data_IF_472896185706
#
_entry.id   IF_472896185706
#
_cell.length_a   1.000
_cell.length_b   1.000
_cell.length_c   1.000
_cell.angle_alpha   90.00
_cell.angle_beta   90.00
_cell.angle_gamma   90.00
#
_symmetry.space_group_name_H-M   'P 1'
#
loop_
_entity.id
_entity.type
_entity.pdbx_description
1 polymer ?
#
# COMPACT_ATOMS: atom_id res chain seq x y z
N UNK A 1 11.67 -12.40 27.64
CA UNK A 1 12.73 -12.85 28.07
C UNK A 1 13.38 -14.11 27.85
N UNK A 2 14.05 -13.87 26.08
CA UNK A 2 14.23 -15.04 25.73
C UNK A 2 15.38 -16.05 27.36
N UNK A 3 14.66 -17.68 27.84
CA UNK A 3 15.91 -18.17 28.02
C UNK A 3 16.45 -19.08 27.33
N UNK A 4 17.68 -19.36 27.50
CA UNK A 4 18.67 -20.06 26.87
C UNK A 4 18.43 -21.70 26.77
N UNK A 5 18.28 -22.24 25.84
CA UNK A 5 18.17 -23.90 26.08
C UNK A 5 19.24 -24.52 25.62
N UNK A 6 19.18 -25.66 25.57
CA UNK A 6 20.82 -26.43 25.32
C UNK A 6 20.65 -26.41 23.84
N UNK A 7 21.40 -25.68 22.65
CA UNK A 7 21.65 -25.75 21.55
C UNK A 7 21.11 -24.47 21.02
N UNK A 8 19.96 -23.54 21.83
CA UNK A 8 19.71 -22.50 21.53
C UNK A 8 20.37 -21.12 22.01
N UNK A 9 21.01 -20.43 21.31
CA UNK A 9 21.73 -19.21 21.89
C UNK A 9 21.32 -17.89 20.92
N UNK A 10 21.54 -16.54 21.65
CA UNK A 10 20.93 -15.90 20.72
C UNK A 10 22.09 -15.44 19.21
N UNK A 11 23.58 -15.60 19.87
CA UNK A 11 24.21 -15.76 18.53
C UNK A 11 24.21 -16.42 17.50
N UNK A 12 23.42 -17.81 17.84
CA UNK A 12 23.30 -18.66 16.94
C UNK A 12 22.06 -18.32 16.30
N UNK A 13 20.48 -17.66 16.94
CA UNK A 13 19.36 -17.15 15.97
C UNK A 13 19.92 -16.55 15.64
N UNK A 14 20.75 -15.09 15.66
CA UNK A 14 21.10 -13.73 14.66
C UNK A 14 22.29 -14.33 13.57
N UNK A 15 23.08 -15.49 13.61
CA UNK A 15 23.13 -16.29 12.48
C UNK A 15 22.26 -16.94 11.58
N UNK A 16 21.30 -17.73 12.02
CA UNK A 16 20.13 -18.37 11.54
C UNK A 16 19.29 -16.94 10.74
N UNK A 17 19.20 -15.53 11.86
CA UNK A 17 18.55 -14.96 10.36
C UNK A 17 19.35 -14.74 9.10
N UNK A 18 20.38 -14.68 8.69
CA UNK A 18 21.40 -13.84 8.11
C UNK A 18 22.64 -13.71 8.44
N UNK A 19 23.30 -13.02 7.83
CA UNK A 19 24.54 -12.47 7.71
C UNK A 19 24.68 -10.39 7.83
N UNK A 20 24.91 -10.28 9.12
CA UNK A 20 24.72 -9.05 9.51
C UNK A 20 26.09 -8.55 9.96
N UNK A 21 27.12 -9.89 10.17
CA UNK A 21 28.77 -9.38 10.88
C UNK A 21 29.19 -8.26 9.66
N UNK A 22 29.13 -7.67 8.42
CA UNK A 22 29.34 -6.83 7.49
C UNK A 22 28.67 -5.83 7.78
N UNK A 23 28.18 -5.29 8.51
CA UNK A 23 26.89 -4.34 8.43
C UNK A 23 27.80 -3.73 9.48
N UNK A 24 28.87 -2.78 9.79
CA UNK A 24 29.23 -2.13 10.73
C UNK A 24 28.40 -1.10 11.72
N UNK A 25 27.68 -0.04 9.93
CA UNK A 25 26.94 0.52 11.00
C UNK A 25 26.16 0.27 11.97
N UNK A 26 25.84 1.00 13.31
CA UNK A 26 25.06 0.06 14.16
C UNK A 26 23.63 0.41 13.64
N UNK A 27 23.26 1.42 13.51
CA UNK A 27 21.55 1.91 13.08
C UNK A 27 21.42 0.78 11.72
N UNK A 28 22.39 0.76 10.74
CA UNK A 28 21.81 0.03 9.64
C UNK A 28 22.00 -1.45 10.09
N UNK A 29 22.46 -2.28 11.09
CA UNK A 29 23.17 -3.42 12.09
C UNK A 29 20.99 -3.54 12.32
N UNK A 30 20.83 -2.74 13.66
CA UNK A 30 19.66 -2.79 14.48
C UNK A 30 18.32 -2.94 13.11
N UNK A 31 18.19 -1.73 12.10
CA UNK A 31 17.46 -1.98 10.94
C UNK A 31 17.16 -3.15 10.48
N UNK A 32 18.29 -4.02 10.11
CA UNK A 32 18.43 -5.28 9.56
C UNK A 32 17.48 -6.11 10.16
N UNK A 33 18.57 -6.13 11.14
CA UNK A 33 17.93 -7.70 12.17
C UNK A 33 16.52 -7.79 12.63
N UNK A 34 16.10 -5.74 13.15
CA UNK A 34 14.08 -5.75 13.03
C UNK A 34 13.83 -6.18 11.97
N UNK A 35 14.25 -6.01 10.70
CA UNK A 35 13.12 -6.62 9.70
C UNK A 35 12.78 -8.31 9.78
N UNK A 36 13.43 -9.30 10.20
CA UNK A 36 13.58 -10.70 10.12
C UNK A 36 12.17 -10.93 11.46
N UNK A 37 11.73 -9.45 12.19
CA UNK A 37 10.71 -9.69 13.01
C UNK A 37 9.64 -8.84 12.67
N UNK A 38 9.29 -8.55 11.06
CA UNK A 38 8.66 -7.82 10.77
C UNK A 38 7.12 -9.09 10.38
N UNK A 39 6.05 -8.52 11.02
CA UNK A 39 5.03 -9.59 10.66
C UNK A 39 4.56 -9.99 9.07
N UNK A 40 4.65 -10.97 8.62
CA UNK A 40 4.40 -11.49 7.78
C UNK A 40 3.78 -12.83 7.31
N UNK A 41 3.43 -13.32 6.21
CA UNK A 41 3.01 -14.19 5.86
C UNK A 41 3.67 -14.98 4.96
N UNK A 42 4.35 -16.34 5.42
CA UNK A 42 5.38 -17.53 4.89
C UNK A 42 4.54 -17.55 3.65
N UNK A 43 4.84 -17.57 2.58
CA UNK A 43 4.22 -18.30 1.59
C UNK A 43 5.05 -19.61 0.53
N UNK A 44 5.91 -19.15 -0.21
CA UNK A 44 6.47 -20.08 -0.73
C UNK A 44 7.82 -20.38 -0.71
N UNK A 45 8.77 -21.58 -0.96
CA UNK A 45 10.13 -21.96 -0.96
C UNK A 45 10.12 -21.37 -3.00
N UNK A 46 11.38 -20.23 -3.28
CA UNK A 46 11.81 -20.06 -4.54
C UNK A 46 13.41 -20.49 -4.28
N UNK A 47 13.63 -21.57 -5.18
CA UNK A 47 15.03 -22.07 -5.44
C UNK A 47 16.02 -20.33 -6.12
N UNK A 48 17.01 -20.41 -5.52
CA UNK A 48 18.03 -18.93 -6.75
C UNK A 48 17.94 -19.66 -8.12
N UNK A 49 17.83 -20.86 -8.72
CA UNK A 49 17.78 -20.64 -10.28
C UNK A 49 16.34 -20.40 -10.95
N UNK A 50 15.18 -20.30 -10.04
CA UNK A 50 14.15 -19.49 -10.64
C UNK A 50 14.02 -18.36 -10.20
N UNK A 51 14.98 -17.63 -9.39
CA UNK A 51 15.48 -15.98 -9.10
C UNK A 51 15.85 -15.35 -10.51
N UNK A 52 15.95 -14.59 -11.18
CA UNK A 52 16.73 -13.81 -12.18
C UNK A 52 17.38 -12.47 -11.36
N UNK A 53 18.37 -12.65 -11.46
CA UNK A 53 18.88 -10.66 -11.20
C UNK A 53 19.36 -10.10 -11.92
N UNK A 54 18.24 -8.94 -12.24
CA UNK A 54 18.43 -7.97 -13.51
C UNK A 54 19.24 -6.49 -12.81
N UNK A 55 19.59 -5.67 -13.69
CA UNK A 55 19.91 -4.28 -13.32
C UNK A 55 18.96 -3.11 -13.32
N UNK A 56 19.63 -2.44 -11.64
CA UNK A 56 18.76 -1.08 -11.49
C UNK A 56 18.77 -0.60 -13.06
N UNK A 57 17.48 0.51 -12.89
CA UNK A 57 17.26 1.05 -13.96
C UNK A 57 17.59 2.78 -13.69
N UNK A 58 18.76 3.44 -14.18
CA UNK A 58 19.23 4.68 -14.32
C UNK A 58 19.28 5.61 -14.35
N UNK A 59 18.38 5.29 -15.95
CA UNK A 59 18.56 6.31 -17.25
C UNK A 59 19.38 6.99 -17.71
N UNK A 60 20.99 6.66 -17.54
CA UNK A 60 21.86 7.51 -17.10
C UNK A 60 21.90 8.92 -16.40
N UNK A 61 21.60 8.88 -15.13
CA UNK A 61 20.94 9.72 -14.09
C UNK A 61 22.17 9.49 -12.97
N UNK A 62 22.13 10.03 -11.85
CA UNK A 62 22.57 9.74 -10.90
C UNK A 62 21.90 8.91 -9.76
N UNK A 63 20.34 8.75 -10.35
CA UNK A 63 19.46 8.72 -9.64
C UNK A 63 18.70 6.79 -9.77
N UNK A 64 18.26 6.11 -8.86
CA UNK A 64 17.86 4.60 -9.14
C UNK A 64 16.41 4.95 -9.35
N UNK A 65 15.51 4.45 -10.45
CA UNK A 65 14.18 4.35 -11.17
C UNK A 65 13.50 3.99 -10.28
N UNK A 66 14.36 1.90 -10.34
CA UNK A 66 14.05 0.83 -10.14
C UNK A 66 14.22 0.07 -8.74
N UNK A 67 14.64 1.76 -7.33
CA UNK A 67 14.90 0.85 -6.17
C UNK A 67 13.98 0.68 -4.95
N UNK A 68 13.78 -0.50 -4.92
CA UNK A 68 13.31 -1.19 -3.96
C UNK A 68 12.02 -1.98 -4.79
N UNK A 69 12.45 -1.72 -6.08
CA UNK A 69 10.93 -2.96 -6.81
C UNK A 69 11.51 -4.03 -7.54
N UNK A 70 11.12 -5.16 -7.84
CA UNK A 70 11.34 -6.32 -8.47
C UNK A 70 9.78 -6.81 -9.67
N UNK A 71 10.30 -7.99 -10.27
CA UNK A 71 8.87 -8.19 -10.83
C UNK A 71 8.84 -9.77 -10.22
N UNK A 72 7.27 -9.99 -10.29
CA UNK A 72 6.79 -11.48 -9.73
C UNK A 72 6.15 -12.35 -11.55
N UNK A 73 6.34 -13.21 -11.62
CA UNK A 73 5.64 -13.74 -12.88
C UNK A 73 4.39 -13.95 -12.28
N UNK A 74 3.35 -13.61 -12.86
CA UNK A 74 1.97 -13.62 -12.91
C UNK A 74 1.42 -15.42 -12.28
N UNK A 75 1.88 -16.17 -13.06
CA UNK A 75 2.22 -17.65 -12.71
C UNK A 75 1.92 -17.95 -10.89
N UNK A 76 3.38 -17.57 -10.56
CA UNK A 76 4.28 -17.40 -8.94
C UNK A 76 3.22 -16.13 -8.25
N UNK A 77 2.63 -15.32 -8.55
CA UNK A 77 1.60 -14.85 -7.92
C UNK A 77 0.68 -15.14 -7.89
N UNK A 78 -0.35 -15.87 -8.67
CA UNK A 78 -1.80 -16.43 -8.43
C UNK A 78 -1.09 -17.52 -7.28
N UNK A 79 -0.16 -18.40 -7.16
CA UNK A 79 0.65 -19.23 -6.58
C UNK A 79 0.57 -18.54 -4.94
N UNK A 80 1.00 -17.34 -5.03
CA UNK A 80 1.55 -16.75 -3.65
C UNK A 80 0.05 -16.13 -3.38
N UNK A 81 -0.60 -15.35 -4.07
CA UNK A 81 -2.08 -15.47 -3.57
C UNK A 81 -2.85 -16.07 -2.40
N UNK A 82 -3.06 -17.37 -3.83
CA UNK A 82 -3.88 -18.32 -2.99
C UNK A 82 -2.74 -19.13 -1.45
N UNK A 83 -2.19 -18.75 -0.99
CA UNK A 83 -1.01 -19.10 -0.06
C UNK A 83 -1.44 -17.96 1.31
N UNK A 84 -1.73 -16.91 0.51
CA UNK A 84 -2.62 -15.40 1.52
C UNK A 84 -3.93 -15.63 1.77
N UNK A 85 -4.41 -16.82 1.17
CA UNK A 85 -5.62 -16.89 1.32
C UNK A 85 -6.62 -16.33 0.69
N UNK A 86 -5.83 -15.41 -0.09
CA UNK A 86 -6.99 -14.04 -1.18
C UNK A 86 -7.89 -15.56 -2.67
N UNK A 87 -9.01 -15.35 -2.42
CA UNK A 87 -10.22 -15.61 -3.05
C UNK A 87 -10.55 -15.58 -4.23
N UNK A 88 -10.32 -16.02 -5.33
CA UNK A 88 -10.95 -15.11 -6.48
C UNK A 88 -10.39 -14.06 -7.19
N UNK A 89 -8.64 -13.31 -7.23
CA UNK A 89 -8.30 -12.82 -7.62
C UNK A 89 -6.71 -12.54 -7.20
N UNK A 90 -5.99 -11.86 -8.08
CA UNK A 90 -4.43 -12.05 -7.99
C UNK A 90 -3.60 -10.87 -7.98
N UNK A 91 -3.16 -10.00 -6.61
CA UNK A 91 -2.62 -8.64 -6.45
C UNK A 91 -1.51 -8.66 -7.58
N UNK A 92 -2.15 -6.99 -7.75
CA UNK A 92 -0.68 -6.69 -8.88
C UNK A 92 0.56 -6.40 -8.62
N UNK A 93 0.79 -6.48 -6.95
CA UNK A 93 1.82 -6.34 -6.35
C UNK A 93 1.93 -6.86 -4.52
N UNK A 94 3.28 -7.38 -4.47
CA UNK A 94 3.36 -7.51 -3.18
C UNK A 94 4.69 -6.92 -2.59
N UNK A 95 4.54 -6.72 -1.31
CA UNK A 95 5.63 -6.32 -0.72
C UNK A 95 6.61 -7.61 0.14
N UNK A 96 7.24 -7.97 -0.27
CA UNK A 96 8.08 -8.63 0.23
C UNK A 96 9.42 -8.91 1.40
N UNK A 97 9.52 -10.17 1.80
CA UNK A 97 11.13 -10.07 2.04
C UNK A 97 11.19 -11.56 1.65
N UNK A 98 12.46 -12.03 1.24
CA UNK A 98 12.81 -12.80 0.44
C UNK A 98 14.53 -13.05 0.53
N UNK A 99 15.67 -14.10 1.01
CA UNK A 99 16.62 -14.24 0.82
C UNK A 99 17.36 -12.73 1.57
N UNK A 100 17.33 -12.14 2.53
CA UNK A 100 18.10 -10.63 2.33
C UNK A 100 17.47 -9.74 1.82
N UNK A 101 16.69 -9.99 0.45
CA UNK A 101 15.96 -8.71 0.10
C UNK A 101 15.00 -8.40 0.53
N UNK A 102 14.42 -7.11 0.40
CA UNK A 102 13.45 -6.06 0.86
C UNK A 102 12.84 -5.41 -0.67
N UNK A 103 11.81 -5.14 -0.16
CA UNK A 103 11.45 -4.73 -1.29
C UNK A 103 9.86 -4.97 -1.99
N UNK A 104 9.07 -4.02 -3.03
CA UNK A 104 8.30 -4.41 -3.40
C UNK A 104 8.01 -5.76 -4.77
N UNK A 105 7.53 -6.62 -4.96
CA UNK A 105 7.62 -7.26 -6.78
C UNK A 105 5.84 -6.73 -7.34
N UNK A 106 5.91 -6.73 -8.69
CA UNK A 106 5.24 -6.44 -9.33
C UNK A 106 4.95 -6.99 -10.19
N UNK A 107 3.52 -7.85 -10.70
CA UNK A 107 3.46 -8.46 -11.44
C UNK A 107 3.47 -8.45 -13.03
N UNK A 108 4.57 -8.77 -13.66
CA UNK A 108 4.84 -8.60 -14.77
C UNK A 108 4.62 -9.88 -15.79
N UNK A 109 3.49 -9.98 -16.65
CA UNK A 109 2.68 -10.78 -17.39
C UNK A 109 4.30 -11.41 -18.62
N UNK A 110 5.13 -10.64 -18.60
CA UNK A 110 6.27 -11.45 -19.62
C UNK A 110 7.18 -12.07 -19.04
N UNK A 111 7.52 -11.88 -17.57
CA UNK A 111 8.47 -12.91 -17.01
C UNK A 111 7.94 -13.86 -17.08
N UNK A 112 9.28 -14.91 -17.39
CA UNK A 112 9.38 -16.44 -17.09
C UNK A 112 9.94 -17.05 -16.20
N UNK A 113 10.30 -16.36 -15.34
CA UNK A 113 11.12 -16.36 -13.66
C UNK A 113 10.45 -16.33 -12.82
N UNK A 114 10.17 -16.90 -11.64
CA UNK A 114 9.18 -16.77 -10.88
C UNK A 114 9.39 -15.35 -10.35
N UNK A 115 10.69 -15.02 -9.39
CA UNK A 115 11.15 -13.49 -9.52
C UNK A 115 11.97 -13.07 -10.02
N UNK A 116 12.50 -11.61 -10.33
CA UNK A 116 13.50 -10.64 -11.19
C UNK A 116 13.28 -9.91 -10.30
N UNK A 117 14.85 -9.67 -9.45
CA UNK A 117 15.08 -9.36 -8.57
C UNK A 117 15.95 -7.94 -8.92
N UNK A 118 16.00 -7.33 -8.04
CA UNK A 118 17.42 -5.84 -8.31
C UNK A 118 17.90 -5.70 -7.32
N UNK A 119 19.63 -5.13 -7.47
CA UNK A 119 20.15 -4.93 -6.59
C UNK A 119 20.40 -3.81 -5.15
N UNK A 120 19.70 -3.46 -5.84
CA UNK A 120 18.72 -1.77 -5.13
C UNK A 120 18.02 -3.08 -3.69
N UNK A 121 17.67 -3.65 -3.78
CA UNK A 121 16.61 -4.50 -2.78
C UNK A 121 17.18 -5.72 -1.90
N UNK A 122 18.80 -5.82 -2.47
CA UNK A 122 19.51 -7.18 -1.36
C UNK A 122 20.10 -5.80 -0.58
N UNK A 123 19.79 -6.35 1.20
CA UNK A 123 19.74 -5.34 2.11
C UNK A 123 21.05 -6.29 3.32
N UNK A 124 21.25 -7.39 2.72
CA UNK A 124 21.95 -8.18 3.79
C UNK A 124 21.56 -9.80 2.76
N UNK A 125 22.78 -10.63 3.27
CA UNK A 125 22.99 -12.18 2.47
C UNK A 125 21.91 -13.09 3.56
N UNK A 126 21.75 -14.19 2.98
CA UNK A 126 20.77 -14.95 3.82
C UNK A 126 20.97 -16.37 2.84
N UNK A 127 20.48 -17.32 3.48
CA UNK A 127 20.05 -18.68 2.81
C UNK A 127 18.71 -18.86 3.14
N UNK A 128 18.09 -17.92 3.24
CA UNK A 128 16.34 -18.77 3.60
C UNK A 128 15.53 -18.20 2.10
N UNK A 129 15.27 -18.83 1.55
CA UNK A 129 14.41 -19.17 0.03
C UNK A 129 13.15 -19.41 0.01
N UNK A 130 12.77 -18.66 1.27
CA UNK A 130 10.83 -19.04 1.70
C UNK A 130 10.79 -17.31 1.07
N UNK A 131 9.80 -17.33 0.56
CA UNK A 131 8.83 -15.70 0.44
C UNK A 131 7.92 -15.05 1.50
N UNK A 132 8.01 -14.34 2.31
CA UNK A 132 7.56 -13.75 2.88
C UNK A 132 6.61 -12.45 2.64
N UNK A 133 5.43 -12.41 2.85
CA UNK A 133 4.41 -11.56 2.17
C UNK A 133 4.10 -10.70 3.21
N UNK A 134 4.21 -9.20 3.02
CA UNK A 134 3.89 -8.34 4.54
C UNK A 134 2.64 -7.63 3.75
N UNK A 135 2.76 -7.32 2.82
CA UNK A 135 1.30 -6.60 2.22
C UNK A 135 1.24 -6.87 0.90
N UNK A 136 0.02 -6.74 0.30
CA UNK A 136 -0.54 -6.63 -1.33
C UNK A 136 -1.43 -5.30 -1.99
N UNK A 137 -0.83 -5.30 -3.00
CA UNK A 137 -2.40 -3.87 -3.52
C UNK A 137 -3.79 -4.86 -3.38
N UNK A 138 -4.16 -4.00 -2.99
CA UNK A 138 -5.57 -3.64 -2.27
C UNK A 138 -6.47 -2.65 -2.50
N UNK A 139 -7.82 -2.34 -2.67
CA UNK A 139 -8.63 -1.43 -2.36
C UNK A 139 -8.05 -0.47 -0.97
N UNK A 140 -7.89 0.63 -0.92
CA UNK A 140 -7.42 1.45 0.41
C UNK A 140 -7.91 2.58 0.32
N UNK A 141 -9.03 3.10 0.97
CA UNK A 141 -9.45 4.48 1.21
C UNK A 141 -8.22 5.62 1.47
N UNK A 142 -8.32 6.75 1.04
CA UNK A 142 -7.68 8.14 1.24
C UNK A 142 -8.79 9.21 2.50
N UNK A 143 -6.75 9.62 2.76
CA UNK A 143 -7.89 10.61 3.79
C UNK A 143 -6.85 11.81 3.60
N UNK A 144 -7.11 12.75 4.04
CA UNK A 144 -6.24 13.87 4.36
C UNK A 144 -6.23 14.06 5.95
N UNK A 145 -5.02 14.49 6.12
CA UNK A 145 -4.67 14.79 7.61
C UNK A 145 -3.61 15.79 7.56
N UNK A 146 -3.64 16.84 8.98
CA UNK A 146 -2.82 17.76 8.72
C UNK A 146 -2.16 18.33 8.42
N UNK A 147 -1.02 17.62 7.98
CA UNK A 147 0.31 17.63 6.77
C UNK A 147 -0.34 17.78 5.64
N UNK A 148 -0.64 16.98 5.17
CA UNK A 148 -0.99 17.36 3.05
C UNK A 148 -1.78 18.65 3.66
N UNK A 149 -3.25 18.89 4.62
CA UNK A 149 -3.92 20.28 4.43
C UNK A 149 -3.09 21.35 4.66
N UNK A 150 -2.04 21.31 5.50
CA UNK A 150 -1.11 22.20 5.61
C UNK A 150 -0.51 22.79 4.05
N UNK A 151 0.74 21.72 3.63
CA UNK A 151 0.95 21.93 2.08
C UNK A 151 0.24 22.42 1.10
N UNK A 152 -1.27 21.98 0.86
CA UNK A 152 -1.96 22.49 0.04
C UNK A 152 -2.43 23.74 0.28
N UNK A 153 -3.01 24.29 1.52
CA UNK A 153 -2.83 25.75 1.73
C UNK A 153 -2.18 26.11 1.68
N UNK A 154 -0.78 26.04 1.35
CA UNK A 154 0.12 26.54 1.40
C UNK A 154 0.17 26.96 -0.18
N UNK A 155 0.50 25.39 -0.98
CA UNK A 155 -0.04 25.52 -2.33
C UNK A 155 -1.19 25.98 -3.38
N UNK A 156 -1.87 26.97 -2.28
CA UNK A 156 -3.10 28.11 -2.93
C UNK A 156 -4.29 27.60 -2.97
N UNK A 157 -4.47 25.68 -2.33
CA UNK A 157 -5.79 25.45 -1.98
C UNK A 157 -6.96 26.42 -1.09
N UNK A 158 -7.55 26.95 -0.92
CA UNK A 158 -8.49 27.51 -0.39
C UNK A 158 -8.47 26.77 1.14
N UNK A 159 -8.71 27.42 2.16
CA UNK A 159 -9.11 26.48 3.30
C UNK A 159 -10.75 26.43 3.47
N UNK A 160 -11.47 27.66 3.10
CA UNK A 160 -13.14 26.59 2.88
C UNK A 160 -13.35 25.63 2.12
N UNK A 161 -12.21 24.85 1.04
CA UNK A 161 -12.63 23.15 0.67
C UNK A 161 -12.13 22.17 1.86
N UNK A 162 -11.95 22.60 2.29
CA UNK A 162 -10.90 22.15 3.46
C UNK A 162 -12.18 21.70 4.39
N UNK A 163 -12.65 23.09 4.98
CA UNK A 163 -14.32 23.11 5.60
C UNK A 163 -15.32 22.77 5.09
N UNK A 164 -15.69 23.05 3.85
CA UNK A 164 -16.65 22.10 3.44
C UNK A 164 -16.43 20.59 3.61
N UNK A 165 -15.32 19.74 2.67
CA UNK A 165 -15.11 18.73 3.33
C UNK A 165 -15.52 17.97 4.61
N UNK A 166 -14.87 18.43 5.50
CA UNK A 166 -14.90 18.32 6.83
C UNK A 166 -16.71 18.03 7.19
N UNK A 167 -17.13 19.15 6.64
CA UNK A 167 -18.92 19.38 7.57
C UNK A 167 -19.32 18.18 6.31
N UNK A 168 -18.93 18.41 5.01
CA UNK A 168 -19.06 17.11 4.64
C UNK A 168 -19.10 15.41 5.07
N UNK A 169 -18.10 15.41 5.69
CA UNK A 169 -17.53 14.35 6.58
C UNK A 169 -18.22 13.94 7.73
N UNK A 170 -18.43 14.86 8.43
CA UNK A 170 -19.58 15.21 9.97
C UNK A 170 -20.99 14.77 9.47
N UNK A 171 -21.44 15.18 7.86
CA UNK A 171 -22.63 14.93 7.87
C UNK A 171 -23.15 13.71 7.44
N UNK A 172 -22.02 12.96 6.92
CA UNK A 172 -22.39 11.34 6.56
C UNK A 172 -22.18 10.49 7.92
N UNK A 173 -21.03 10.37 8.63
CA UNK A 173 -20.74 10.38 10.34
C UNK A 173 -22.61 10.25 10.39
N UNK A 174 -23.27 11.69 10.82
CA UNK A 174 -24.69 11.59 11.87
C UNK A 174 -25.40 11.06 11.09
N UNK A 175 -25.47 10.89 9.48
CA UNK A 175 -26.74 9.49 8.91
C UNK A 175 -26.61 8.47 9.50
N UNK A 176 -24.77 7.93 9.56
CA UNK A 176 -24.74 6.74 9.87
C UNK A 176 -25.61 6.02 11.32
N UNK A 177 -26.15 7.12 11.93
CA UNK A 177 -26.43 6.84 12.90
C UNK A 177 -28.42 6.92 12.74
N UNK A 178 -29.01 7.24 11.75
CA UNK A 178 -29.96 7.39 11.00
C UNK A 178 -30.73 6.84 10.15
N UNK A 179 -30.09 6.43 8.95
CA UNK A 179 -29.85 6.02 7.69
C UNK A 179 -29.29 4.58 7.74
N UNK A 180 -30.20 3.34 7.59
CA UNK A 180 -29.65 1.78 7.76
C UNK A 180 -28.58 1.76 6.58
N UNK A 181 -28.85 2.23 5.04
CA UNK A 181 -28.29 2.10 3.99
C UNK A 181 -26.58 2.86 4.08
N UNK A 182 -26.58 3.84 5.18
CA UNK A 182 -25.35 4.88 5.27
C UNK A 182 -24.56 4.05 6.69
N UNK A 183 -25.65 3.22 8.06
CA UNK A 183 -25.03 2.53 8.52
C UNK A 183 -24.55 1.06 8.25
N UNK A 184 -24.39 0.98 7.22
CA UNK A 184 -24.35 -0.54 6.12
C UNK A 184 -23.12 0.01 5.63
N UNK A 185 -23.22 1.00 4.69
CA UNK A 185 -21.74 1.49 3.85
C UNK A 185 -20.92 1.69 5.15
N UNK A 186 -21.32 2.43 5.90
CA UNK A 186 -19.75 2.29 7.69
C UNK A 186 -19.59 1.20 8.25
N UNK A 187 -20.08 0.17 8.53
CA UNK A 187 -19.87 -1.26 8.88
C UNK A 187 -18.82 -1.77 7.79
N UNK A 188 -19.07 -1.77 6.29
CA UNK A 188 -18.32 -2.28 5.45
C UNK A 188 -17.11 -1.54 5.39
N UNK A 189 -16.62 -0.49 6.35
CA UNK A 189 -15.65 0.47 6.20
C UNK A 189 -14.78 -0.13 7.56
N UNK A 190 -15.65 -0.84 8.75
CA UNK A 190 -15.02 -1.76 9.43
C UNK A 190 -14.01 -2.85 9.48
N UNK A 191 -12.85 -2.97 10.33
CA UNK A 191 -12.06 -4.02 10.25
C UNK A 191 -13.22 -5.19 10.12
N UNK A 192 -12.92 -6.12 8.87
CA UNK A 192 -13.96 -7.60 8.71
C UNK A 192 -13.89 -8.22 10.22
N UNK A 193 -14.55 -8.96 11.01
CA UNK A 193 -14.55 -9.78 11.58
C UNK A 193 -16.22 -10.32 11.90
N UNK A 194 -16.43 -11.06 13.36
CA UNK A 194 -17.63 -11.44 13.22
C UNK A 194 -18.84 -10.71 13.76
N UNK A 195 -18.16 -9.71 14.50
CA UNK A 195 -19.21 -8.53 14.89
C UNK A 195 -19.74 -7.76 14.05
N UNK A 196 -18.78 -7.38 13.10
CA UNK A 196 -19.23 -6.91 11.91
C UNK A 196 -19.42 -7.59 10.57
N UNK A 197 -19.70 -8.64 10.85
CA UNK A 197 -20.55 -9.59 10.00
C UNK A 197 -22.10 -9.61 10.46
N UNK A 198 -22.22 -9.90 11.92
CA UNK A 198 -23.70 -9.47 13.04
C UNK A 198 -24.31 -8.25 12.57
N UNK A 199 -23.41 -7.16 12.56
CA UNK A 199 -24.16 -5.82 12.35
C UNK A 199 -24.87 -5.74 11.16
N UNK A 200 -24.05 -6.49 10.01
CA UNK A 200 -24.74 -6.36 8.50
C UNK A 200 -25.89 -6.93 8.37
N UNK A 201 -26.12 -8.34 8.73
CA UNK A 201 -27.17 -9.32 8.80
C UNK A 201 -28.19 -8.32 9.40
N UNK A 202 -28.08 -7.61 10.94
CA UNK A 202 -29.15 -7.01 11.36
C UNK A 202 -29.65 -5.81 10.82
N UNK A 203 -28.88 -5.09 10.30
CA UNK A 203 -29.28 -4.03 9.30
C UNK A 203 -29.60 -4.67 7.53
N UNK A 204 -29.46 -6.21 7.35
CA UNK A 204 -30.07 -6.43 6.02
C UNK A 204 -31.46 -6.97 6.69
N UNK A 205 -31.50 -7.44 7.92
CA UNK A 205 -32.76 -7.83 8.46
C UNK A 205 -33.59 -6.28 8.76
N UNK A 206 -33.46 -5.34 8.39
CA UNK A 206 -34.54 -4.48 8.37
C UNK A 206 -34.28 -3.66 10.10
N UNK A 207 -33.54 -4.04 10.46
CA UNK A 207 -33.32 -3.90 12.00
C UNK A 207 -32.87 -1.34 11.91
N UNK A 208 -33.63 -0.90 11.92
CA UNK A 208 -32.90 0.54 12.04
C UNK A 208 -31.77 0.68 12.96
N UNK A 209 -31.37 1.59 12.67
CA UNK A 209 -29.49 1.84 13.55
C UNK A 209 -30.15 2.28 15.05
N UNK A 210 -31.04 2.96 15.52
CA UNK A 210 -31.01 3.24 17.18
C UNK A 210 -32.69 2.04 17.61
N UNK A 211 -33.06 1.34 16.73
CA UNK A 211 -33.91 0.02 17.22
C UNK A 211 -33.44 -0.96 18.29
N UNK A 212 -32.85 -1.44 17.72
CA UNK A 212 -31.16 -2.30 18.72
C UNK A 212 -30.56 -2.17 19.41
N UNK A 213 -29.96 -2.16 20.80
CA UNK A 213 -29.88 -1.51 21.40
C UNK A 213 -28.15 -2.24 21.26
N UNK A 214 -27.82 -3.16 21.02
CA UNK A 214 -26.46 -3.71 20.55
C UNK A 214 -25.78 -3.04 18.98
N UNK A 215 -26.66 -2.59 18.32
CA UNK A 215 -26.62 -2.19 16.91
C UNK A 215 -25.98 -0.54 17.45
N UNK A 216 -27.50 -0.07 17.68
CA UNK A 216 -27.11 1.24 17.87
C UNK A 216 -25.97 1.69 19.16
N UNK A 217 -25.52 1.10 20.04
CA UNK A 217 -24.38 1.55 21.06
C UNK A 217 -23.13 1.00 19.89
N UNK A 218 -22.80 -0.12 19.01
CA UNK A 218 -21.68 -0.29 17.92
C UNK A 218 -21.72 0.63 16.96
N UNK A 219 -22.95 1.25 16.65
CA UNK A 219 -22.82 2.45 15.44
C UNK A 219 -22.32 4.09 16.30
N UNK A 220 -22.70 4.07 17.86
CA UNK A 220 -22.49 4.94 18.26
C UNK A 220 -20.87 5.38 18.69
N UNK A 221 -20.31 4.11 18.92
CA UNK A 221 -18.98 3.45 19.33
C UNK A 221 -18.31 3.61 18.10
N UNK A 222 -18.58 3.73 16.57
CA UNK A 222 -17.69 3.87 15.38
C UNK A 222 -17.87 5.52 14.99
N UNK A 223 -18.83 6.05 15.16
CA UNK A 223 -19.40 7.64 15.38
C UNK A 223 -18.69 8.54 15.76
N UNK A 224 -18.05 8.07 17.38
CA UNK A 224 -17.57 8.84 18.33
C UNK A 224 -16.11 8.18 18.18
N UNK A 225 -15.28 7.32 17.65
CA UNK A 225 -14.31 7.10 17.20
C UNK A 225 -13.97 7.84 16.30
N UNK A 226 -14.29 7.99 14.74
CA UNK A 226 -14.42 8.53 13.70
C UNK A 226 -14.28 10.09 14.20
N UNK A 227 -15.63 10.88 14.62
CA UNK A 227 -15.47 12.08 15.32
C UNK A 227 -13.98 12.66 16.06
N UNK A 228 -13.50 11.67 17.01
CA UNK A 228 -12.58 11.89 17.54
C UNK A 228 -11.64 11.95 16.21
N UNK A 229 -10.95 11.06 15.38
CA UNK A 229 -10.03 11.25 14.52
C UNK A 229 -10.17 12.65 13.91
N UNK A 230 -11.59 12.70 13.08
CA UNK A 230 -11.37 13.77 12.32
C UNK A 230 -11.08 15.11 13.56
N UNK A 231 -11.46 14.94 14.54
CA UNK A 231 -11.43 16.21 15.88
C UNK A 231 -9.38 16.72 15.66
N UNK A 232 -9.16 15.34 15.96
CA UNK A 232 -7.41 14.82 17.09
C UNK A 232 -6.43 14.88 16.02
N UNK A 233 -6.74 14.74 14.44
CA UNK A 233 -5.97 14.37 13.26
C UNK A 233 -6.63 14.86 12.05
N UNK A 234 -7.50 15.39 12.09
CA UNK A 234 -7.65 16.15 10.27
C UNK A 234 -8.30 15.13 9.68
N UNK A 235 -8.56 14.23 10.02
CA UNK A 235 -8.41 12.84 9.06
C UNK A 235 -9.88 12.86 8.18
N UNK A 236 -9.97 13.72 6.95
CA UNK A 236 -11.10 13.84 6.32
C UNK A 236 -10.97 12.60 5.03
N UNK A 237 -11.95 12.19 4.83
CA UNK A 237 -11.96 10.99 3.57
C UNK A 237 -12.28 11.75 2.63
N UNK A 238 -11.88 11.15 1.63
CA UNK A 238 -11.67 11.48 -0.01
C UNK A 238 -12.26 10.59 -1.24
N UNK A 239 -13.31 10.91 -1.51
CA UNK A 239 -13.97 9.61 -1.85
C UNK A 239 -13.45 9.17 -2.95
N UNK A 240 -13.13 9.73 -3.76
CA UNK A 240 -12.13 9.90 -5.44
C UNK A 240 -10.78 9.44 -4.88
N UNK A 241 -10.29 9.87 -3.73
CA UNK A 241 -8.99 9.47 -3.22
C UNK A 241 -8.84 7.99 -2.91
N UNK A 242 -7.44 7.61 -3.43
CA UNK A 242 -6.94 5.96 -2.97
C UNK A 242 -5.56 6.21 -2.03
N UNK A 243 -4.94 4.96 -1.25
CA UNK A 243 -3.94 5.04 -1.04
C UNK A 243 -3.46 3.67 -1.60
N UNK A 244 -2.41 3.86 -2.41
CA UNK A 244 -2.12 3.16 -3.38
C UNK A 244 -0.27 2.68 -3.66
N UNK A 245 0.02 1.28 -3.74
CA UNK A 245 1.43 1.12 -3.51
C UNK A 245 1.86 1.56 -4.62
N UNK A 246 3.31 2.30 -4.75
CA UNK A 246 4.16 2.04 -5.80
C UNK A 246 4.63 1.30 -6.42
N UNK A 247 4.61 1.24 -8.17
CA UNK A 247 5.25 0.20 -8.73
C UNK A 247 5.83 1.32 -9.90
N UNK A 248 6.62 0.55 -10.42
CA UNK A 248 7.28 0.50 -11.84
C UNK A 248 6.79 0.30 -13.56
N UNK A 249 6.79 1.55 -13.87
CA UNK A 249 6.68 0.69 -15.36
C UNK A 249 8.05 0.40 -16.13
N UNK A 250 7.41 -0.88 -16.24
CA UNK A 250 9.07 -1.94 -17.02
C UNK A 250 8.64 -1.48 -18.75
N UNK A 251 7.27 -0.95 -18.91
CA UNK A 251 7.38 -0.95 -20.36
C UNK A 251 7.54 -0.34 -21.13
N UNK A 252 8.15 0.78 -20.01
CA UNK A 252 9.24 2.01 -20.70
C UNK A 252 8.13 3.13 -21.70
N UNK A 253 6.49 3.19 -21.46
CA UNK A 253 5.64 3.64 -22.08
C UNK A 253 5.27 5.02 -21.33
N UNK A 254 5.21 5.42 -20.10
CA UNK A 254 5.21 6.43 -19.35
C UNK A 254 6.24 7.38 -19.61
N UNK A 255 5.44 8.50 -19.67
CA UNK A 255 7.02 10.13 -19.62
C UNK A 255 6.91 10.74 -18.35
N UNK A 256 8.15 11.21 -18.34
CA UNK A 256 8.09 11.50 -17.28
C UNK A 256 7.16 13.30 -16.91
N UNK A 257 6.43 12.89 -15.68
CA UNK A 257 4.89 13.82 -15.58
C UNK A 257 4.23 12.74 -15.19
N UNK A 258 3.95 11.98 -15.69
CA UNK A 258 2.66 11.05 -16.55
C UNK A 258 2.56 9.90 -15.25
N UNK A 259 1.59 9.11 -15.10
CA UNK A 259 1.83 8.45 -14.34
C UNK A 259 0.40 7.45 -14.81
N UNK A 260 0.20 5.97 -14.77
CA UNK A 260 -0.83 5.05 -15.07
C UNK A 260 -1.43 4.34 -13.10
N UNK A 261 -2.59 4.66 -13.08
CA UNK A 261 -3.67 4.48 -11.83
C UNK A 261 -4.90 3.45 -12.79
N UNK A 262 -5.25 2.41 -12.67
CA UNK A 262 -6.68 1.76 -11.90
C UNK A 262 -6.62 1.34 -10.64
N UNK A 263 -7.98 1.58 -10.45
CA UNK A 263 -8.52 1.57 -9.14
C UNK A 263 -9.71 0.30 -9.02
N UNK A 264 -9.87 -0.59 -7.90
CA UNK A 264 -10.92 -1.18 -8.05
C UNK A 264 -11.93 -0.25 -7.10
N UNK A 265 -13.28 -0.80 -7.08
CA UNK A 265 -14.58 -0.76 -6.34
C UNK A 265 -14.60 -0.76 -5.34
N UNK A 266 -15.06 0.08 -4.12
CA UNK A 266 -15.45 -0.50 -3.05
C UNK A 266 -15.89 -2.05 -2.63
N UNK A 267 -15.55 -3.13 -1.73
CA UNK A 267 -16.18 -4.32 -1.35
C UNK A 267 -15.89 -5.06 -3.04
N UNK A 268 -15.59 -4.73 -3.86
CA UNK A 268 -15.18 -5.74 -4.97
C UNK A 268 -13.36 -6.32 -4.96
N UNK A 269 -13.61 -7.60 -4.59
CA UNK A 269 -12.16 -8.03 -4.38
C UNK A 269 -12.09 -8.44 -5.95
N UNK A 270 -12.07 -8.12 -6.69
CA UNK A 270 -11.81 -8.48 -8.49
C UNK A 270 -11.97 -7.82 -8.90
N UNK A 271 -10.61 -7.96 -10.18
CA UNK A 271 -10.07 -7.01 -10.97
C UNK A 271 -10.95 -6.67 -12.11
N UNK A 272 -12.24 -7.45 -12.16
CA UNK A 272 -12.95 -7.74 -13.58
C UNK A 272 -14.07 -6.03 -13.21
N UNK A 273 -14.08 -5.09 -12.42
CA UNK A 273 -14.36 -4.16 -12.24
C UNK A 273 -13.73 -2.76 -11.76
N UNK A 274 -12.74 -2.33 -12.17
CA UNK A 274 -11.81 -1.76 -11.86
C UNK A 274 -12.05 -0.17 -13.15
N UNK A 275 -11.70 0.93 -12.92
CA UNK A 275 -11.63 1.57 -13.59
C UNK A 275 -9.97 2.73 -13.86
N UNK A 276 -9.96 2.67 -14.79
CA UNK A 276 -8.41 3.14 -15.32
C UNK A 276 -9.23 5.15 -14.84
N UNK A 277 -8.25 5.92 -14.21
CA UNK A 277 -7.92 7.08 -13.75
C UNK A 277 -7.16 7.84 -14.99
N UNK A 278 -7.82 9.01 -15.50
CA UNK A 278 -7.41 9.35 -16.99
C UNK A 278 -7.23 11.03 -16.24
N UNK A 279 -6.51 11.87 -16.36
CA UNK A 279 -6.39 13.47 -16.25
C UNK A 279 -5.57 13.78 -14.69
N UNK A 280 -5.43 15.22 -14.51
CA UNK A 280 -4.55 15.61 -13.02
C UNK A 280 -4.86 14.86 -12.30
N UNK A 281 -4.05 14.33 -11.55
CA UNK A 281 -3.98 13.25 -10.31
C UNK A 281 -2.94 14.46 -9.43
N UNK A 282 -3.26 14.40 -8.11
CA UNK A 282 -1.77 14.94 -6.96
C UNK A 282 -1.80 13.54 -6.31
N UNK A 283 -0.28 13.50 -6.09
CA UNK A 283 0.32 12.50 -5.48
C UNK A 283 1.27 12.59 -4.39
N UNK A 284 0.64 12.06 -3.30
CA UNK A 284 1.92 12.40 -1.83
C UNK A 284 1.92 11.68 -0.92
N UNK A 285 2.98 10.91 -0.71
CA UNK A 285 3.45 10.21 0.32
C UNK A 285 3.14 11.05 1.98
N UNK A 286 2.57 10.23 3.11
CA UNK A 286 2.62 10.33 4.10
C UNK A 286 3.78 9.67 5.12
N UNK A 287 4.37 10.46 5.68
CA UNK A 287 4.48 12.10 5.88
C UNK A 287 5.24 13.09 4.70
N UNK A 288 4.64 14.15 4.89
CA UNK A 288 4.99 14.83 3.77
C UNK A 288 5.62 16.42 4.41
N UNK A 289 6.77 16.81 4.14
CA UNK A 289 6.95 17.91 5.05
C UNK A 289 7.06 19.61 4.17
N UNK A 290 7.38 19.06 2.70
CA UNK A 290 8.23 20.17 1.86
C UNK A 290 6.94 20.21 0.91
N UNK A 291 6.47 21.79 0.09
CA UNK A 291 5.50 21.69 -0.38
C UNK A 291 5.76 21.00 -1.92
N UNK A 292 6.69 20.74 -2.29
CA UNK A 292 7.31 20.24 -3.29
C UNK A 292 7.31 18.62 -3.24
N UNK A 293 6.97 17.61 -2.13
CA UNK A 293 6.49 16.58 -1.62
C UNK A 293 4.97 15.93 -2.47
N UNK A 294 4.07 17.13 -2.45
CA UNK A 294 2.86 16.93 -3.39
C UNK A 294 3.41 17.44 -4.59
N UNK A 295 3.06 16.14 -5.22
CA UNK A 295 3.38 16.37 -6.86
C UNK A 295 2.03 16.28 -7.92
N UNK A 296 1.76 17.16 -8.91
CA UNK A 296 0.50 17.01 -9.69
C UNK A 296 1.04 16.27 -11.13
N UNK A 297 0.76 15.38 -10.93
CA UNK A 297 0.88 14.30 -12.66
C UNK A 297 -0.26 14.04 -13.34
N UNK A 298 0.02 13.80 -14.47
CA UNK A 298 -1.10 13.40 -15.38
C UNK A 298 -1.24 11.89 -15.61
N UNK A 299 -2.67 11.58 -15.28
CA UNK A 299 -2.83 9.92 -15.07
C UNK A 299 -3.42 9.70 -17.00
N UNK A 300 -2.43 8.88 -17.29
CA UNK A 300 -2.69 8.46 -18.47
C UNK A 300 -2.84 6.97 -18.79
N UNK A 301 -4.15 6.78 -19.53
CA UNK A 301 -4.53 5.56 -20.16
C UNK A 301 -3.64 4.38 -20.81
N UNK A 302 -3.15 3.35 -20.06
CA UNK A 302 -2.05 2.26 -21.31
C UNK A 302 -2.54 0.96 -21.37
N UNK A 303 -3.01 0.35 -22.43
CA UNK A 303 -3.44 -0.25 -22.67
C UNK A 303 -2.56 -1.76 -21.73
N UNK A 304 -1.03 -1.87 -22.50
CA UNK A 304 0.03 -2.48 -21.81
C UNK A 304 -0.09 -2.42 -20.24
N UNK A 305 -0.56 -1.40 -19.72
CA UNK A 305 -1.01 -1.12 -18.03
C UNK A 305 -1.63 -1.70 -17.07
N UNK A 306 -3.37 -2.39 -17.71
CA UNK A 306 -4.08 -2.91 -17.64
C UNK A 306 -4.67 -4.20 -16.21
N UNK A 307 -3.25 -4.62 -16.51
CA UNK A 307 -3.23 -5.29 -15.68
C UNK A 307 -2.42 -5.18 -14.13
N UNK A 308 -2.32 -3.66 -13.86
CA UNK A 308 -2.17 -3.12 -12.94
C UNK A 308 -2.74 -2.67 -12.29
N UNK A 309 -3.27 -3.38 -11.31
CA UNK A 309 -4.69 -2.45 -10.15
C UNK A 309 -4.18 -2.70 -8.96
N UNK A 310 -4.93 -1.04 -8.33
CA UNK A 310 -4.90 -0.81 -6.95
C UNK A 310 -2.96 -0.37 -6.58
N UNK A 311 -2.73 0.28 -7.58
CA UNK A 311 -1.35 0.78 -7.43
C UNK A 311 -1.20 1.97 -8.21
N UNK A 312 -0.20 2.78 -8.48
CA UNK A 312 0.60 3.63 -9.05
C UNK A 312 1.61 3.03 -9.40
N UNK A 313 1.71 3.14 -11.02
CA UNK A 313 2.58 3.01 -11.61
C UNK A 313 3.35 4.55 -12.33
N UNK A 314 4.62 4.52 -11.72
CA UNK A 314 5.35 5.65 -12.20
C UNK A 314 6.80 5.58 -13.45
N UNK A 315 6.60 6.15 -14.31
CA UNK A 315 8.06 5.75 -15.00
C UNK A 315 9.24 5.87 -14.58
N UNK A 316 9.70 5.04 -15.68
CA UNK A 316 11.11 4.69 -15.41
C UNK A 316 11.81 5.61 -16.31
N UNK A 317 11.50 6.80 -16.71
CA UNK A 317 11.69 8.35 -17.69
C UNK A 317 11.88 9.51 -16.89
N UNK A 318 12.74 10.28 -17.36
CA UNK A 318 13.32 11.87 -16.46
C UNK A 318 14.57 12.03 -16.17
N UNK A 319 14.46 13.27 -15.17
CA UNK A 319 16.02 13.73 -15.00
C UNK A 319 15.89 13.10 -13.45
N UNK A 320 14.81 12.78 -12.21
CA UNK A 320 14.60 12.74 -11.15
C UNK A 320 13.63 11.39 -10.77
N UNK A 321 13.49 10.40 -10.55
CA UNK A 321 12.32 9.49 -10.12
C UNK A 321 11.59 10.71 -9.36
N UNK A 322 9.94 10.31 -9.60
CA UNK A 322 8.44 10.92 -8.50
C UNK A 322 8.69 10.45 -7.16
N UNK A 323 9.06 9.31 -7.19
CA UNK A 323 9.00 8.86 -6.03
C UNK A 323 10.31 9.73 -4.87
N UNK A 324 11.67 9.85 -5.49
CA UNK A 324 12.71 10.62 -4.73
C UNK A 324 12.02 12.39 -4.64
N UNK A 325 10.90 12.42 -5.73
CA UNK A 325 10.41 13.81 -5.33
C UNK A 325 9.48 13.94 -4.47
N UNK A 326 8.98 12.85 -4.24
CA UNK A 326 7.58 12.63 -2.88
C UNK A 326 8.77 12.53 -2.04
N UNK A 327 8.75 13.32 -0.73
CA UNK A 327 9.66 13.18 0.43
C UNK A 327 10.79 12.23 0.35
N UNK A 328 11.64 11.57 -0.77
CA UNK A 328 12.72 11.01 -0.55
C UNK A 328 12.52 9.74 -0.74
N UNK A 329 11.34 9.33 -1.52
CA UNK A 329 10.76 7.76 -1.24
C UNK A 329 11.23 6.89 -2.19
N UNK A 330 10.83 5.55 -2.13
CA UNK A 330 11.27 4.57 -2.97
C UNK A 330 10.34 3.47 -3.28
N UNK A 331 10.73 2.39 -3.74
CA UNK A 331 9.71 1.50 -3.77
C UNK A 331 9.50 0.44 -2.62
N UNK A 332 9.91 0.44 -1.97
CA UNK A 332 10.17 -0.79 -0.68
C UNK A 332 8.80 -1.08 -0.29
N UNK A 333 7.83 -0.36 -0.63
CA UNK A 333 6.52 -0.66 0.22
C UNK A 333 6.01 0.86 0.43
N UNK A 334 6.53 1.70 -0.07
CA UNK A 334 5.50 3.08 0.15
C UNK A 334 4.70 2.96 -0.41
N UNK A 335 3.53 3.83 0.55
CA UNK A 335 1.86 4.07 -0.20
C UNK A 335 1.61 5.62 -0.35
N UNK A 336 0.90 5.63 -1.45
CA UNK A 336 1.17 7.57 -2.04
C UNK A 336 -0.49 7.42 -2.08
N UNK A 337 -0.82 8.42 -1.31
CA UNK A 337 -2.26 9.21 -1.38
C UNK A 337 -2.08 9.83 -2.94
N UNK A 338 -2.87 8.99 -3.77
CA UNK A 338 -3.83 9.64 -5.30
C UNK A 338 -5.17 10.74 -4.83
N UNK A 339 -5.16 11.86 -4.86
CA UNK A 339 -5.77 12.92 -4.48
C UNK A 339 -6.33 13.44 -6.04
N UNK A 340 -8.03 13.77 -6.11
CA UNK A 340 -8.17 13.85 -7.71
C UNK A 340 -8.50 12.93 -8.65
N UNK A 341 -9.07 13.32 -9.66
CA UNK A 341 -9.62 12.80 -10.99
C UNK A 341 -10.39 11.22 -10.82
#
# INVERSE_FOLDING_TARGET
MFSPGRGLTAPGIRKWLGEFELIRNVAKYATRLGQSFSSSTEALTVQHDEVDLIQDITNNTSYVFSDGIGKISFEFATRVAKKCRLKGFTPSAFQIHYDGYKGVVAVDPASSKKLSLRRSMSKFESENTTIDVLAYTKYQPCFLNRQLITLLSTLGVSDNVFELKQKEGVDQLNQVLTDPKKAYEAVELMSPGETTSLLKELLLCGYKPDCEPFLSMMLHAFWATRMFELRTKSRIFVPKGRALMGCLDETRLLEYGEVFVQVSRAGCGSHFNANVVAGMVVVAKNPCLHPGDVRVLQAIDIPDLHHMVDCVVFPQKGKRPHLDECSGSDLDGDIFCKLGS
#
